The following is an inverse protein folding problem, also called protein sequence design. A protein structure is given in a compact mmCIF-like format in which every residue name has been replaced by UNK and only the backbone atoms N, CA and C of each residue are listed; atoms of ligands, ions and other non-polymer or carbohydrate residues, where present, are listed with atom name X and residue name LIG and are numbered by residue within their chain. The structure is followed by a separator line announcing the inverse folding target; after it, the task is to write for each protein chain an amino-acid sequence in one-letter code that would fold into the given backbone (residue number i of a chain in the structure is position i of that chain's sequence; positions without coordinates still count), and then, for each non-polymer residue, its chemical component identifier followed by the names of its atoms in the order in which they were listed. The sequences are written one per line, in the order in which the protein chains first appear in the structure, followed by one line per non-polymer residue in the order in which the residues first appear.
data_IF_834629414661
#
_entry.id   IF_834629414661
#
_cell.length_a   1.000
_cell.length_b   1.000
_cell.length_c   1.000
_cell.angle_alpha   90.00
_cell.angle_beta   90.00
_cell.angle_gamma   90.00
#
_symmetry.space_group_name_H-M   'P 1'
#
loop_
_entity.id
_entity.type
_entity.pdbx_description
1 polymer ?
#
# COMPACT_ATOMS: atom_id res chain seq x y z
N UNK A 1 0.18 17.45 -4.99
CA UNK A 1 1.30 16.59 -5.02
C UNK A 1 1.46 16.35 -6.11
N UNK A 2 2.55 16.41 -7.02
CA UNK A 2 3.57 15.79 -8.26
C UNK A 2 3.68 14.25 -7.85
N UNK A 3 2.53 13.01 -8.70
CA UNK A 3 2.96 11.78 -8.29
C UNK A 3 3.99 11.35 -8.71
N UNK A 4 4.14 11.67 -10.44
CA UNK A 4 5.68 11.07 -11.33
C UNK A 4 6.58 11.74 -10.01
N UNK A 5 6.71 13.17 -10.03
CA UNK A 5 7.85 13.44 -8.85
C UNK A 5 8.40 12.58 -7.31
N UNK A 6 7.28 12.30 -6.80
CA UNK A 6 7.00 11.63 -5.74
C UNK A 6 7.78 9.78 -5.80
N UNK A 7 6.92 9.24 -6.90
CA UNK A 7 7.63 8.12 -7.45
C UNK A 7 9.13 7.75 -8.02
N UNK A 8 9.79 8.60 -8.48
CA UNK A 8 11.04 8.94 -9.19
C UNK A 8 11.96 9.00 -7.57
N UNK A 9 11.31 10.19 -7.05
CA UNK A 9 12.43 10.00 -5.78
C UNK A 9 12.06 8.96 -4.93
N UNK A 10 10.99 8.32 -4.58
CA UNK A 10 10.95 6.88 -4.15
C UNK A 10 12.08 6.04 -4.59
N UNK A 11 11.70 5.85 -5.98
CA UNK A 11 12.73 5.18 -6.87
C UNK A 11 13.96 4.78 -6.66
N UNK A 12 14.75 6.37 -6.62
CA UNK A 12 15.82 6.32 -6.56
C UNK A 12 16.69 6.48 -5.03
N UNK A 13 15.74 5.69 -4.28
CA UNK A 13 16.41 5.55 -2.75
C UNK A 13 15.71 3.87 -2.67
N UNK A 14 14.97 3.26 -3.35
CA UNK A 14 14.48 1.93 -2.96
C UNK A 14 15.11 0.90 -3.33
N UNK A 15 15.44 0.05 -2.58
CA UNK A 15 16.86 -0.77 -2.00
C UNK A 15 16.20 -2.29 -3.20
N UNK A 16 15.30 -2.38 -2.75
CA UNK A 16 14.65 -3.74 -3.57
C UNK A 16 14.10 -3.37 -5.18
N UNK A 17 13.75 -4.86 -5.78
CA UNK A 17 13.33 -4.85 -7.19
C UNK A 17 12.11 -3.89 -6.98
N UNK A 18 12.06 -3.17 -7.99
CA UNK A 18 11.16 -1.89 -8.50
C UNK A 18 9.93 -2.54 -8.65
N UNK A 19 10.32 -3.91 -9.27
CA UNK A 19 8.83 -4.65 -10.13
C UNK A 19 8.54 -6.07 -9.22
N UNK A 20 9.27 -5.84 -7.79
CA UNK A 20 9.58 -7.27 -6.80
C UNK A 20 8.21 -7.15 -6.32
N UNK A 21 8.33 -8.01 -5.52
CA UNK A 21 7.21 -8.92 -4.87
C UNK A 21 6.07 -7.48 -4.03
N UNK A 22 7.11 -6.64 -3.41
CA UNK A 22 6.70 -5.20 -2.75
C UNK A 22 6.70 -3.82 -3.54
N UNK A 23 7.30 -3.85 -4.92
CA UNK A 23 7.53 -2.58 -5.66
C UNK A 23 6.56 -1.41 -6.33
N UNK A 24 6.61 -1.18 -6.99
CA UNK A 24 5.41 -0.47 -7.65
C UNK A 24 4.32 -0.85 -8.31
N UNK A 25 4.07 -2.11 -8.87
CA UNK A 25 2.62 -2.91 -9.14
C UNK A 25 2.09 -3.09 -7.87
N UNK A 26 2.35 -3.52 -6.64
CA UNK A 26 1.36 -3.73 -5.36
C UNK A 26 1.46 -2.33 -5.07
N UNK A 27 1.83 -1.29 -4.96
CA UNK A 27 1.74 0.31 -4.76
C UNK A 27 0.51 0.82 -5.29
N UNK A 28 0.89 0.59 -6.64
CA UNK A 28 -0.39 1.09 -7.71
C UNK A 28 -1.60 -0.04 -7.06
N UNK A 29 -1.83 -0.73 -7.01
CA UNK A 29 -3.12 -1.82 -6.53
C UNK A 29 -3.67 -1.54 -5.19
N UNK A 30 -2.58 -1.15 -4.24
CA UNK A 30 -2.80 -0.38 -2.88
C UNK A 30 -3.63 1.32 -3.26
N UNK A 31 -2.83 1.74 -4.07
CA UNK A 31 -3.42 2.99 -4.76
C UNK A 31 -4.94 2.95 -5.22
N UNK A 32 -5.09 2.14 -5.77
CA UNK A 32 -6.94 1.87 -6.46
C UNK A 32 -7.70 0.90 -5.45
N UNK A 33 -7.48 -0.04 -4.64
CA UNK A 33 -7.71 -0.39 -3.57
C UNK A 33 -8.43 0.69 -2.70
N UNK A 34 -7.21 1.55 -2.28
CA UNK A 34 -7.29 2.59 -1.22
C UNK A 34 -8.49 3.86 -1.75
N UNK A 35 -7.93 4.21 -2.98
CA UNK A 35 -9.18 5.25 -3.67
C UNK A 35 -10.87 4.65 -3.74
N UNK A 36 -11.35 3.54 -4.57
CA UNK A 36 -12.20 2.95 -4.22
C UNK A 36 -13.18 2.87 -2.67
N UNK A 37 -12.40 2.55 -2.11
CA UNK A 37 -13.05 2.81 -0.35
C UNK A 37 -12.96 4.01 -0.16
N UNK A 38 -12.14 4.79 -0.23
CA UNK A 38 -12.14 6.21 0.28
C UNK A 38 -13.52 6.64 -0.23
N UNK A 39 -14.05 6.51 -1.34
CA UNK A 39 -15.37 6.74 -2.20
C UNK A 39 -16.27 6.12 -0.92
N UNK A 40 -16.48 5.15 -0.04
CA UNK A 40 -17.14 4.79 0.58
C UNK A 40 -16.98 5.08 2.16
N UNK A 41 -15.87 5.47 2.44
CA UNK A 41 -15.37 5.37 4.19
C UNK A 41 -15.59 6.80 4.43
N UNK A 42 -15.11 7.91 3.26
CA UNK A 42 -14.79 9.31 3.71
C UNK A 42 -13.83 9.47 3.85
N UNK A 43 -12.47 8.55 3.34
CA UNK A 43 -11.33 8.87 3.98
C UNK A 43 -10.47 9.88 3.09
N UNK A 44 -9.13 9.91 3.99
CA UNK A 44 -8.93 11.67 3.33
C UNK A 44 -7.92 10.87 2.07
N UNK A 45 -8.44 11.20 0.67
CA UNK A 45 -7.53 10.91 -0.63
C UNK A 45 -6.43 11.28 -0.61
N UNK A 46 -5.40 12.32 -0.05
CA UNK A 46 -3.89 12.89 -0.29
C UNK A 46 -3.55 11.57 0.82
N UNK A 47 -4.07 11.88 2.10
CA UNK A 47 -3.30 10.50 2.65
C UNK A 47 -3.29 9.29 2.32
N UNK A 48 -4.23 8.57 1.66
CA UNK A 48 -4.34 7.10 1.51
C UNK A 48 -3.92 6.91 -0.14
N UNK A 49 -3.57 8.31 -1.11
CA UNK A 49 -2.52 8.20 -1.83
C UNK A 49 -1.31 7.90 -1.76
N UNK A 50 -0.30 8.45 -0.53
CA UNK A 50 0.60 8.88 -0.23
C UNK A 50 1.05 7.54 1.07
N UNK A 51 0.38 6.81 1.36
CA UNK A 51 0.38 5.68 2.14
C UNK A 51 0.39 4.83 0.92
N UNK A 52 0.39 4.88 0.06
CA UNK A 52 0.21 3.57 -1.20
C UNK A 52 1.76 3.67 -1.56
N UNK A 53 2.36 4.77 -1.85
CA UNK A 53 3.58 4.72 -2.38
C UNK A 53 4.95 5.02 -1.27
N UNK A 54 4.47 4.98 -0.13
CA UNK A 54 5.36 5.32 1.02
C UNK A 54 5.04 3.83 2.28
N UNK A 55 4.20 3.39 2.36
CA UNK A 55 3.93 2.25 3.37
C UNK A 55 5.72 1.28 3.26
N UNK A 56 5.37 1.02 2.19
CA UNK A 56 7.07 -0.12 1.68
C UNK A 56 7.85 0.32 1.32
N UNK A 57 8.67 1.59 0.79
CA UNK A 57 9.48 2.40 0.28
C UNK A 57 10.58 2.31 0.78
N UNK A 58 10.64 2.07 1.91
CA UNK A 58 12.14 1.61 3.00
C UNK A 58 12.31 0.78 3.24
N UNK A 59 11.51 -0.81 2.57
CA UNK A 59 11.75 -2.32 2.62
C UNK A 59 13.39 -2.46 2.57
N UNK A 60 14.29 -3.22 3.35
CA UNK A 60 15.66 -3.67 2.62
C UNK A 60 15.57 -4.91 2.85
N UNK A 61 14.36 -5.93 2.86
CA UNK A 61 14.36 -6.88 2.69
C UNK A 61 13.20 -7.68 1.92
N UNK A 62 12.76 -8.29 1.31
CA UNK A 62 11.41 -8.55 0.96
C UNK A 62 10.38 -9.70 2.03
N UNK A 63 11.58 -10.51 3.08
CA UNK A 63 10.87 -11.10 4.23
C UNK A 63 10.66 -10.31 5.26
N UNK A 64 10.65 -10.51 6.31
CA UNK A 64 10.54 -10.19 7.77
C UNK A 64 11.31 -8.81 8.44
N UNK A 65 10.71 -7.53 7.81
CA UNK A 65 11.26 -6.28 8.26
C UNK A 65 10.93 -5.26 8.88
N UNK A 66 10.92 -5.84 10.63
CA UNK A 66 9.66 -5.20 11.30
C UNK A 66 9.94 -3.48 11.31
N UNK A 67 10.76 -2.91 10.98
CA UNK A 67 11.43 -1.44 10.78
C UNK A 67 10.64 -0.79 9.55
N UNK A 68 10.59 -1.42 8.43
CA UNK A 68 10.07 -1.03 7.68
C UNK A 68 8.94 0.46 7.09
N UNK A 69 7.81 0.07 7.49
CA UNK A 69 6.81 1.20 8.21
C UNK A 69 7.50 2.52 8.78
N UNK A 70 8.24 2.31 9.73
CA UNK A 70 8.53 3.60 10.32
C UNK A 70 9.75 4.32 9.58
N UNK A 71 10.46 3.79 8.77
CA UNK A 71 10.88 4.30 7.69
C UNK A 71 10.35 4.74 6.97
N UNK A 72 9.85 4.07 6.42
CA UNK A 72 8.55 4.57 5.34
C UNK A 72 7.84 6.09 5.99
N UNK A 73 7.05 6.21 7.24
CA UNK A 73 6.90 7.15 7.71
C UNK A 73 8.38 8.23 7.82
N UNK A 74 9.06 8.31 8.20
CA UNK A 74 10.39 9.07 7.94
C UNK A 74 10.47 9.48 6.40
N UNK A 75 10.45 8.78 5.67
CA UNK A 75 10.80 9.16 4.11
C UNK A 75 9.50 10.42 4.26
N UNK A 76 8.42 9.79 4.56
CA UNK A 76 7.20 11.01 4.46
C UNK A 76 7.50 12.00 5.21
N UNK A 77 7.91 12.05 6.10
CA UNK A 77 8.18 13.64 6.85
C UNK A 77 9.33 14.48 6.24
N UNK A 78 10.52 13.68 5.54
CA UNK A 78 11.74 13.96 4.74
C UNK A 78 10.92 14.70 3.53
N UNK A 79 10.17 14.58 2.91
CA UNK A 79 8.97 14.64 1.14
C UNK A 79 8.24 16.09 2.24
N UNK A 80 7.81 16.23 2.90
CA UNK A 80 7.31 17.63 3.85
C UNK A 80 7.67 18.42 3.15
N UNK A 81 6.85 19.74 2.66
CA UNK A 81 7.15 20.66 1.85
C UNK A 81 7.85 20.60 0.92
N UNK A 82 8.32 19.66 0.15
CA UNK A 82 8.87 19.28 -1.30
C UNK A 82 7.92 18.77 -2.18
N UNK A 83 8.01 17.55 -1.99
CA UNK A 83 7.31 16.53 -2.78
C UNK A 83 5.85 16.47 -2.49
N UNK A 84 5.73 16.26 -0.86
CA UNK A 84 4.55 16.33 -0.36
C UNK A 84 4.17 18.26 0.31
N UNK A 85 2.82 18.38 0.45
CA UNK A 85 1.90 19.51 0.98
C UNK A 85 0.70 19.06 1.85
N UNK A 86 0.88 18.38 2.93
CA UNK A 86 0.08 17.82 4.06
C UNK A 86 -0.32 18.50 5.03
N UNK A 87 -1.29 18.66 5.37
CA UNK A 87 -1.52 19.43 6.65
C UNK A 87 -0.87 18.58 7.90
N UNK A 88 -0.65 19.94 9.13
CA UNK A 88 -0.20 18.15 10.34
C UNK A 88 -0.50 17.19 10.34
N UNK A 89 -2.11 17.20 10.53
CA UNK A 89 -3.11 16.11 11.01
C UNK A 89 -2.82 15.10 9.74
N UNK A 90 -3.21 15.35 8.96
CA UNK A 90 -2.61 14.15 7.76
C UNK A 90 -1.52 13.59 7.51
N UNK A 91 -0.52 14.44 8.22
CA UNK A 91 1.56 13.85 7.91
C UNK A 91 1.14 13.15 9.36
N UNK A 92 0.39 13.22 10.62
CA UNK A 92 0.10 12.43 11.93
C UNK A 92 -0.63 11.08 10.90
N UNK A 93 -1.89 11.54 10.79
CA UNK A 93 -2.50 10.25 9.92
C UNK A 93 -2.08 9.00 9.03
N UNK A 94 -0.75 9.66 8.23
CA UNK A 94 0.23 8.68 7.29
C UNK A 94 1.00 8.17 7.74
N UNK A 95 2.08 9.13 8.62
CA UNK A 95 2.76 8.53 9.24
C UNK A 95 2.20 7.58 10.66
N UNK A 96 1.15 7.59 11.02
CA UNK A 96 0.95 6.33 11.76
C UNK A 96 0.30 5.06 11.03
N UNK A 97 -0.75 5.47 9.94
CA UNK A 97 -0.91 4.09 9.28
C UNK A 97 0.08 3.66 8.73
N UNK A 98 1.13 4.10 7.98
CA UNK A 98 2.20 3.33 7.56
C UNK A 98 3.53 2.71 9.11
N UNK A 99 3.54 4.06 10.42
CA UNK A 99 4.10 2.52 11.17
C UNK A 99 3.47 1.92 11.45
N UNK A 100 2.45 1.52 11.52
CA UNK A 100 1.38 0.18 12.01
C UNK A 100 0.80 -0.44 11.26
N UNK A 101 0.76 -0.38 9.80
CA UNK A 101 0.23 -1.58 9.00
C UNK A 101 0.65 -2.86 8.74
N UNK A 102 1.62 -2.87 9.50
CA UNK A 102 2.01 -4.74 9.94
C UNK A 102 1.34 -5.38 11.24
N UNK A 103 1.20 -4.65 11.57
CA UNK A 103 0.70 -5.05 13.19
C UNK A 103 -0.31 -5.82 13.46
N UNK A 104 -1.45 -5.67 12.83
CA UNK A 104 -2.87 -6.40 12.74
C UNK A 104 -3.77 -5.57 13.15
N UNK A 105 -3.81 -4.39 13.38
CA UNK A 105 -4.62 -3.77 14.29
C UNK A 105 -5.86 -3.19 13.53
N UNK A 106 -6.94 -3.27 13.88
CA UNK A 106 -8.29 -3.06 13.40
C UNK A 106 -9.03 -1.69 13.43
N UNK A 107 -8.50 -1.51 14.97
CA UNK A 107 -9.11 0.04 15.44
C UNK A 107 -8.33 1.07 14.87
N UNK A 108 -8.49 2.37 14.26
CA UNK A 108 -7.99 3.40 14.24
C UNK A 108 -9.18 4.64 13.64
N UNK A 109 -8.27 5.58 13.54
CA UNK A 109 -9.05 6.68 12.52
C UNK A 109 -9.64 6.47 10.97
N UNK A 110 -10.41 6.78 10.49
CA UNK A 110 -11.07 5.94 9.42
C UNK A 110 -10.23 6.14 7.69
N UNK A 111 -9.27 7.19 7.94
CA UNK A 111 -8.30 7.43 6.88
C UNK A 111 -7.50 6.31 7.52
N UNK A 112 -6.64 6.01 8.27
CA UNK A 112 -5.89 4.80 8.65
C UNK A 112 -6.57 3.63 8.29
N UNK A 113 -7.79 2.86 9.10
CA UNK A 113 -8.21 2.21 8.40
C UNK A 113 -8.53 1.42 6.83
N UNK A 114 -8.45 2.81 6.40
CA UNK A 114 -9.01 2.77 4.72
C UNK A 114 -7.53 2.40 4.00
N UNK A 115 -6.37 2.82 4.70
CA UNK A 115 -4.93 3.14 4.42
C UNK A 115 -4.49 1.52 4.64
N UNK A 116 -4.84 0.86 5.46
CA UNK A 116 -4.55 -0.74 6.15
C UNK A 116 -5.09 -1.82 5.75
N UNK A 117 -6.52 -1.46 4.62
CA UNK A 117 -7.65 -2.19 4.63
C UNK A 117 -6.44 -2.67 2.87
N UNK A 118 -7.14 -0.90 2.22
CA UNK A 118 -6.14 -1.12 0.84
C UNK A 118 -5.22 -2.20 0.56
N UNK A 119 -3.63 -2.17 1.28
CA UNK A 119 -2.68 -2.91 2.00
C UNK A 119 -2.83 -4.38 1.81
N UNK A 120 -3.64 -4.79 2.82
CA UNK A 120 -4.50 -5.89 3.12
C UNK A 120 -5.02 -7.14 2.06
N UNK A 121 -6.20 -6.43 1.59
CA UNK A 121 -6.68 -6.64 0.03
C UNK A 121 -5.96 -7.07 -0.91
N UNK A 122 -4.79 -6.60 -0.74
CA UNK A 122 -3.27 -6.94 -1.82
C UNK A 122 -2.69 -8.47 -1.00
N UNK A 123 -3.30 -8.86 -0.40
CA UNK A 123 -2.06 -10.32 -0.16
C UNK A 123 -2.36 -11.34 -1.35
N UNK A 124 -3.08 -10.98 -1.94
CA UNK A 124 -3.55 -12.10 -3.37
C UNK A 124 -1.85 -12.20 -4.13
N UNK A 125 -1.04 -11.20 -4.04
CA UNK A 125 -0.22 -10.94 -4.74
C UNK A 125 1.07 -12.33 -3.83
N UNK A 126 0.44 -12.43 -2.77
CA UNK A 126 1.38 -13.38 -2.36
C UNK A 126 0.84 -14.92 -1.70
N UNK A 127 -0.29 -14.87 -2.92
CA UNK A 127 -1.20 -16.26 -2.45
C UNK A 127 -2.23 -16.40 -1.24
N UNK A 128 -2.50 -14.98 -0.59
CA UNK A 128 -3.13 -15.52 0.52
C UNK A 128 -4.56 -14.14 0.28
N UNK A 129 -5.30 -15.30 0.25
CA UNK A 129 -7.28 -14.61 0.21
C UNK A 129 -7.23 -13.57 1.65
N UNK A 130 -7.55 -12.24 1.09
CA UNK A 130 -8.07 -11.41 2.40
C UNK A 130 -9.46 -11.88 2.92
N UNK A 131 -8.80 -11.77 4.16
CA UNK A 131 -10.00 -12.12 5.31
C UNK A 131 -11.28 -11.16 6.23
N UNK A 132 -12.50 -11.21 5.74
CA UNK A 132 -13.01 -10.13 6.23
C UNK A 132 -12.92 -9.71 7.74
N UNK A 133 -12.54 -10.61 8.44
CA UNK A 133 -12.28 -10.38 10.15
C UNK A 133 -10.66 -9.68 10.63
N UNK A 134 -10.16 -9.60 9.43
CA UNK A 134 -8.67 -9.02 9.65
C UNK A 134 -8.74 -7.27 8.79
N UNK A 135 -9.72 -7.15 7.96
CA UNK A 135 -9.93 -5.87 7.87
C UNK A 135 -10.93 -4.86 8.32
N UNK A 136 -10.77 -3.35 8.26
CA UNK A 136 -11.05 -2.78 9.43
C UNK A 136 -12.65 -2.29 9.24
N UNK A 137 -12.63 -1.81 7.85
CA UNK A 137 -14.05 -0.92 7.45
C UNK A 137 -15.28 -1.96 6.92
N UNK A 138 -16.14 -1.88 6.90
CA UNK A 138 -17.50 -2.37 6.56
C UNK A 138 -16.89 -2.31 4.79
N UNK A 139 -16.92 -0.78 4.16
CA UNK A 139 -16.49 -1.01 2.90
C UNK A 139 -15.45 -2.34 2.12
N UNK A 140 -14.22 -2.13 2.89
CA UNK A 140 -13.53 -3.55 2.96
C UNK A 140 -14.05 -5.33 3.05
N UNK A 141 -15.10 -5.08 4.01
CA UNK A 141 -15.22 -6.42 4.25
C UNK A 141 -16.01 -7.01 3.09
N UNK A 142 -16.78 -5.62 2.52
CA UNK A 142 -17.90 -6.36 1.80
C UNK A 142 -16.97 -7.60 0.70
N UNK A 143 -17.51 -8.52 0.40
CA UNK A 143 -17.50 -10.17 -0.33
C UNK A 143 -16.99 -9.46 -1.73
N UNK A 144 -18.17 -8.57 -2.21
CA UNK A 144 -17.62 -8.15 -3.88
C UNK A 144 -16.69 -7.48 -3.86
N UNK A 145 -16.52 -6.49 -3.44
CA UNK A 145 -15.15 -6.01 -2.95
C UNK A 145 -13.82 -6.62 -2.60
N UNK A 146 -13.76 -7.77 -1.82
CA UNK A 146 -12.42 -8.55 -1.78
C UNK A 146 -12.79 -9.51 -2.70
N UNK A 147 -13.73 -9.78 -3.94
CA UNK A 147 -13.69 -10.63 -4.59
C UNK A 147 -12.73 -10.30 -6.10
N UNK A 148 -13.15 -8.75 -6.39
CA UNK A 148 -12.37 -7.79 -6.88
C UNK A 148 -10.75 -7.40 -6.39
N UNK A 149 -10.57 -7.08 -5.29
CA UNK A 149 -8.95 -7.12 -5.22
C UNK A 149 -8.54 -8.65 -5.22
N UNK A 150 -9.33 -9.15 -4.85
CA UNK A 150 -8.85 -10.42 -4.90
C UNK A 150 -8.31 -11.26 -6.59
N UNK A 151 -9.09 -11.00 -7.23
CA UNK A 151 -9.04 -11.10 -8.37
C UNK A 151 -7.73 -10.42 -9.69
N UNK A 152 -7.96 -8.82 -8.72
CA UNK A 152 -7.02 -7.92 -9.47
C UNK A 152 -5.50 -8.29 -8.69
N UNK A 153 -5.19 -9.04 -8.00
CA UNK A 153 -3.88 -9.43 -7.28
C UNK A 153 -2.97 -10.83 -7.96
N UNK A 154 -4.54 -11.44 -8.13
CA UNK A 154 -3.51 -12.86 -9.06
C UNK A 154 -3.23 -12.14 -10.55
N UNK A 155 -4.24 -11.07 -11.63
CA UNK A 155 -3.91 -10.59 -12.67
C UNK A 155 -2.75 -10.45 -12.85
N UNK A 156 -1.57 -9.72 -11.51
CA UNK A 156 -0.01 -9.19 -11.37
C UNK A 156 0.76 -10.21 -11.24
N UNK A 157 0.42 -11.81 -10.96
CA UNK A 157 1.06 -13.27 -10.58
C UNK A 157 1.22 -13.52 -12.22
N UNK A 158 0.24 -13.90 -12.90
CA UNK A 158 0.15 -14.36 -14.18
C UNK A 158 1.24 -13.92 -15.31
N UNK A 159 1.54 -12.18 -14.98
CA UNK A 159 2.68 -11.90 -15.89
C UNK A 159 3.94 -12.46 -14.86
N UNK A 160 3.93 -12.47 -13.59
CA UNK A 160 5.09 -13.41 -13.39
C UNK A 160 5.56 -14.90 -13.04
N UNK A 161 4.75 -15.13 -13.67
CA UNK A 161 5.17 -16.13 -14.42
C UNK A 161 6.34 -16.55 -15.51
N UNK A 162 7.34 -17.32 -14.99
CA UNK A 162 8.28 -17.21 -15.93
C UNK A 162 7.80 -17.41 -17.36
N UNK A 163 7.59 -17.22 -18.38
CA UNK A 163 7.22 -17.39 -20.04
C UNK A 163 8.19 -19.40 -19.68
N UNK A 164 7.78 -20.03 -19.88
CA UNK A 164 7.99 -21.29 -20.01
C UNK A 164 8.99 -21.45 -20.89
N UNK A 165 10.16 -21.62 -20.51
CA UNK A 165 11.89 -22.33 -21.21
C UNK A 165 10.99 -22.95 -22.46
N UNK A 166 10.79 -23.06 -23.55
CA UNK A 166 10.52 -23.74 -24.73
C UNK A 166 12.09 -24.07 -24.76
N UNK A 167 12.59 -25.36 -24.18
CA UNK A 167 13.41 -26.45 -24.35
C UNK A 167 13.31 -26.70 -26.33
N UNK A 168 13.81 -26.43 -27.02
CA UNK A 168 14.57 -26.96 -28.48
C UNK A 168 15.36 -27.56 -28.30
#
# INVERSE_FOLDING_TARGET
MNLDKLIEAIRAEYALSWDGLHGISHWTRVRENGLRLAERTGAQIAVVECFAYLHDAKRITDGRDPGHGRRGAALARSFQGTLLDLTDEQMELLAYACSYHTDGLIEADVTVQTCWDADRLDLGRVGKRPRADKLCTPAARDPAFIEWAWERSQQGQVWRLPLHRHHT
#
